data_IF_162799763699
#
_entry.id   IF_162799763699
#
_cell.length_a   1.000
_cell.length_b   1.000
_cell.length_c   1.000
_cell.angle_alpha   90.00
_cell.angle_beta   90.00
_cell.angle_gamma   90.00
#
_symmetry.space_group_name_H-M   'P 1'
#
loop_
_entity.id
_entity.type
_entity.pdbx_description
1 polymer ?
#
# COMPACT_ATOMS: atom_id res chain seq x y z
N UNK A 1 17.47 -11.43 11.54
CA UNK A 1 17.86 -12.23 13.43
C UNK A 1 16.71 -11.08 14.01
N UNK A 2 16.71 -10.07 14.09
CA UNK A 2 15.75 -8.82 14.79
C UNK A 2 14.38 -9.43 14.07
N UNK A 3 13.65 -10.14 13.69
CA UNK A 3 11.89 -10.98 13.11
C UNK A 3 11.98 -12.10 13.58
N UNK A 4 12.75 -12.53 14.27
CA UNK A 4 13.34 -14.22 14.69
C UNK A 4 12.93 -14.13 16.59
N UNK A 5 13.76 -12.79 16.55
CA UNK A 5 13.54 -12.38 18.57
C UNK A 5 13.22 -11.10 18.76
N UNK A 6 11.97 -10.56 18.22
CA UNK A 6 11.30 -9.37 18.34
C UNK A 6 10.56 -9.30 19.70
N UNK A 7 9.98 -10.72 19.66
CA UNK A 7 8.95 -10.95 21.28
C UNK A 7 9.68 -11.99 22.10
N UNK A 8 11.51 -11.61 22.05
CA UNK A 8 11.99 -12.68 23.31
C UNK A 8 11.82 -12.02 24.18
N UNK A 9 11.94 -10.71 24.26
CA UNK A 9 12.37 -10.08 25.33
C UNK A 9 10.91 -9.42 26.17
N UNK A 10 10.01 -9.57 25.33
CA UNK A 10 8.75 -9.41 25.92
C UNK A 10 7.96 -10.87 26.44
N UNK A 11 8.21 -11.73 25.99
CA UNK A 11 7.38 -13.08 26.53
C UNK A 11 8.62 -13.93 27.23
N UNK A 12 9.51 -13.36 27.15
CA UNK A 12 10.41 -14.39 28.05
C UNK A 12 11.41 -13.55 28.85
N UNK A 13 12.44 -14.46 30.15
CA UNK A 13 12.65 -13.92 30.34
C UNK A 13 14.64 -13.25 30.42
N UNK A 14 14.88 -13.04 28.79
CA UNK A 14 15.89 -12.80 27.81
C UNK A 14 15.96 -11.66 27.87
N UNK A 15 17.42 -10.86 28.18
CA UNK A 15 17.10 -9.27 28.15
C UNK A 15 18.07 -8.95 27.32
N UNK A 16 17.62 -7.44 26.79
CA UNK A 16 18.47 -6.97 25.80
C UNK A 16 19.92 -6.85 26.09
N UNK A 17 20.34 -7.15 26.88
CA UNK A 17 21.99 -7.13 27.26
C UNK A 17 22.49 -8.67 27.19
N UNK A 18 22.05 -9.55 26.42
CA UNK A 18 22.02 -11.31 26.47
C UNK A 18 21.73 -10.92 25.20
N UNK A 19 20.73 -10.56 24.79
CA UNK A 19 20.50 -10.62 22.69
C UNK A 19 21.75 -9.66 22.27
N UNK A 20 22.24 -8.17 23.16
CA UNK A 20 23.31 -7.85 22.82
C UNK A 20 24.94 -9.03 22.34
N UNK A 21 25.08 -9.74 23.65
CA UNK A 21 26.08 -10.42 23.64
C UNK A 21 26.02 -11.41 22.67
N UNK A 22 25.25 -11.74 22.31
CA UNK A 22 24.85 -13.41 21.06
C UNK A 22 25.06 -13.07 20.15
N UNK A 23 23.68 -11.88 19.92
CA UNK A 23 23.97 -11.16 17.83
C UNK A 23 24.48 -9.98 17.79
N UNK A 24 25.16 -8.92 18.80
CA UNK A 24 25.90 -8.03 18.78
C UNK A 24 24.90 -6.56 19.19
N UNK A 25 25.33 -5.82 18.99
CA UNK A 25 24.40 -4.47 20.02
C UNK A 25 23.60 -4.10 18.62
N UNK A 26 23.53 -4.09 17.17
CA UNK A 26 22.70 -3.54 16.49
C UNK A 26 21.45 -4.43 16.09
N UNK A 27 21.77 -5.83 16.47
CA UNK A 27 20.52 -6.56 16.64
C UNK A 27 19.57 -6.32 18.39
N UNK A 28 20.51 -6.30 19.38
CA UNK A 28 19.94 -5.66 20.24
C UNK A 28 19.05 -5.01 20.60
N UNK A 29 19.77 -3.56 20.08
CA UNK A 29 18.68 -1.91 19.59
C UNK A 29 17.93 -2.17 18.53
N UNK A 30 17.67 -3.06 17.97
CA UNK A 30 16.74 -3.34 17.14
C UNK A 30 15.41 -3.64 17.72
N UNK A 31 15.52 -5.17 18.23
CA UNK A 31 15.08 -5.69 19.39
C UNK A 31 14.65 -4.52 20.62
N UNK A 32 15.39 -4.20 21.21
CA UNK A 32 15.02 -3.16 22.38
C UNK A 32 13.44 -2.10 21.50
N UNK A 33 13.93 -1.21 20.22
CA UNK A 33 13.10 -0.67 19.55
C UNK A 33 11.99 -1.21 19.59
N UNK A 34 11.89 -2.59 18.66
CA UNK A 34 10.38 -3.34 18.52
C UNK A 34 9.83 -3.19 19.75
N UNK A 35 10.52 -3.80 20.87
CA UNK A 35 9.84 -4.20 21.91
C UNK A 35 8.86 -2.83 22.92
N UNK A 36 10.24 -1.49 22.58
CA UNK A 36 9.42 -0.22 23.29
C UNK A 36 8.30 0.19 22.57
N UNK A 37 8.50 -0.11 21.47
CA UNK A 37 6.92 0.14 20.00
C UNK A 37 5.78 -0.62 20.90
N UNK A 38 5.92 -1.70 21.32
CA UNK A 38 4.49 -2.61 21.61
C UNK A 38 4.32 -1.90 23.30
N UNK A 39 4.94 -1.24 24.05
CA UNK A 39 4.49 -1.09 25.05
C UNK A 39 3.90 0.07 25.20
N UNK A 40 3.99 1.18 23.56
CA UNK A 40 2.87 2.35 23.54
C UNK A 40 2.00 1.99 23.84
N UNK A 41 0.90 2.06 25.17
CA UNK A 41 -0.13 2.63 24.64
C UNK A 41 -1.09 3.33 23.77
N UNK A 42 -1.10 2.39 23.01
CA UNK A 42 -2.11 3.08 21.62
C UNK A 42 -3.55 3.29 21.79
N UNK A 43 -4.41 4.47 22.18
CA UNK A 43 -5.20 4.62 22.32
C UNK A 43 -6.25 4.69 21.22
N UNK A 44 -7.36 3.72 21.09
CA UNK A 44 -8.48 3.73 20.10
C UNK A 44 -9.13 4.60 19.73
N UNK A 45 -8.68 6.24 20.01
CA UNK A 45 -9.69 7.69 19.69
C UNK A 45 -8.94 8.03 18.74
N UNK A 46 -9.85 8.72 18.05
CA UNK A 46 -9.86 9.46 16.93
C UNK A 46 -9.31 10.82 17.10
N UNK A 47 -9.16 11.59 18.20
CA UNK A 47 -8.59 12.78 19.13
C UNK A 47 -7.04 12.46 18.83
N UNK A 48 -6.82 11.02 19.40
CA UNK A 48 -5.52 10.37 19.81
C UNK A 48 -4.62 9.86 18.68
N UNK A 49 -5.09 10.12 17.59
CA UNK A 49 -4.34 9.39 16.02
C UNK A 49 -3.04 10.55 15.84
N UNK A 50 -3.08 11.28 16.06
CA UNK A 50 -1.96 12.33 15.87
C UNK A 50 -1.07 12.09 17.20
N UNK A 51 -1.40 12.41 18.34
CA UNK A 51 -0.94 11.77 19.82
C UNK A 51 0.63 10.72 19.52
N UNK A 52 -0.94 9.50 19.26
CA UNK A 52 -0.14 8.08 19.18
C UNK A 52 0.78 7.99 17.96
N UNK A 53 0.83 8.56 16.55
CA UNK A 53 1.66 9.32 15.38
C UNK A 53 2.19 9.39 15.92
N UNK A 54 2.76 10.83 16.65
CA UNK A 54 3.93 11.50 17.01
C UNK A 54 4.79 10.41 17.91
N UNK A 55 4.66 9.64 18.91
CA UNK A 55 5.10 8.88 19.92
C UNK A 55 5.08 7.88 19.58
N UNK A 56 4.64 6.82 18.05
CA UNK A 56 5.65 6.19 16.82
C UNK A 56 6.61 6.54 16.46
N UNK A 57 6.12 7.87 15.89
CA UNK A 57 7.58 8.59 14.96
C UNK A 57 8.95 8.88 15.73
N UNK A 58 8.61 9.19 17.36
CA UNK A 58 9.93 9.46 18.07
C UNK A 58 10.76 8.22 18.49
N UNK A 59 9.79 7.17 18.29
CA UNK A 59 9.99 5.65 19.05
C UNK A 59 10.71 5.19 17.49
N UNK A 60 10.36 5.49 16.84
CA UNK A 60 11.25 4.97 15.16
C UNK A 60 12.12 5.95 14.87
N UNK A 61 12.53 7.13 15.49
CA UNK A 61 13.12 8.51 14.63
C UNK A 61 14.76 8.08 14.87
N UNK A 62 15.18 6.91 15.61
CA UNK A 62 16.34 5.87 15.66
C UNK A 62 16.52 5.16 14.76
N UNK A 63 15.67 3.99 14.63
CA UNK A 63 15.99 3.40 13.09
C UNK A 63 14.37 2.92 12.50
N UNK A 64 14.66 3.31 11.11
CA UNK A 64 13.24 2.67 10.43
C UNK A 64 12.87 1.20 10.40
N UNK A 65 13.78 0.16 10.54
CA UNK A 65 13.96 -1.14 10.36
C UNK A 65 12.85 -1.36 11.74
N UNK A 66 12.77 -1.19 12.79
CA UNK A 66 12.05 -1.49 13.95
C UNK A 66 10.50 -1.26 13.18
N UNK A 67 10.05 -0.29 12.51
CA UNK A 67 9.11 0.16 11.75
C UNK A 67 8.84 -1.35 10.97
N UNK A 68 9.80 -1.86 10.56
CA UNK A 68 9.64 -2.69 9.19
C UNK A 68 9.46 -3.65 9.81
N UNK A 69 9.94 -4.12 10.86
CA UNK A 69 10.00 -5.56 11.75
C UNK A 69 8.51 -5.60 12.34
N UNK A 70 7.78 -4.26 13.00
CA UNK A 70 6.42 -4.33 13.53
C UNK A 70 5.43 -4.46 12.67
N UNK A 71 5.73 -3.64 11.09
CA UNK A 71 4.77 -4.03 10.40
C UNK A 71 4.39 -5.83 9.79
N UNK A 72 5.77 -5.78 9.50
CA UNK A 72 5.55 -7.60 9.07
C UNK A 72 5.51 -8.25 10.35
N UNK A 73 5.16 -8.03 11.64
CA UNK A 73 4.41 -8.61 12.80
C UNK A 73 2.71 -8.76 12.68
N UNK A 74 2.35 -7.51 12.50
CA UNK A 74 1.28 -6.87 12.52
C UNK A 74 0.65 -7.80 11.03
N UNK A 75 1.41 -7.85 10.05
CA UNK A 75 0.66 -8.51 8.89
C UNK A 75 0.66 -9.74 9.17
N UNK A 76 2.04 -10.60 10.27
CA UNK A 76 1.34 -12.07 10.37
C UNK A 76 0.46 -12.14 11.28
N UNK A 77 0.09 -11.32 12.53
CA UNK A 77 -0.56 -11.33 13.10
C UNK A 77 -2.55 -11.26 12.73
N UNK A 78 -2.29 -10.64 11.86
CA UNK A 78 -3.62 -10.58 11.09
C UNK A 78 -4.27 -11.63 9.90
N UNK A 79 -3.18 -12.19 9.74
CA UNK A 79 -3.30 -13.44 8.59
C UNK A 79 -3.39 -14.76 9.59
N UNK A 80 -3.47 -14.46 10.94
CA UNK A 80 -3.57 -15.55 11.96
C UNK A 80 -4.24 -15.23 12.92
N UNK A 81 -5.17 -14.22 12.63
CA UNK A 81 -6.26 -13.89 13.84
C UNK A 81 -7.19 -14.41 14.25
N UNK A 82 -7.67 -15.26 13.54
CA UNK A 82 -8.46 -16.90 13.36
C UNK A 82 -8.48 -17.40 14.61
N UNK A 83 -7.13 -17.76 14.85
CA UNK A 83 -6.55 -17.96 16.26
C UNK A 83 -6.95 -17.24 17.74
N UNK A 84 -7.52 -16.28 17.42
CA UNK A 84 -7.70 -15.43 18.71
C UNK A 84 -9.30 -15.63 19.24
N UNK A 85 -9.24 -15.03 20.46
CA UNK A 85 -10.97 -14.94 20.65
C UNK A 85 -11.34 -13.80 20.12
N UNK A 86 -12.53 -13.83 20.18
CA UNK A 86 -13.33 -12.72 19.46
C UNK A 86 -13.41 -11.41 19.57
N UNK A 87 -13.23 -10.85 21.02
CA UNK A 87 -13.07 -10.19 21.50
C UNK A 87 -11.51 -9.47 21.15
N UNK A 88 -10.85 -10.08 21.58
CA UNK A 88 -9.09 -9.97 20.70
C UNK A 88 -9.26 -9.73 19.07
N UNK A 89 -9.73 -10.53 18.28
CA UNK A 89 -9.70 -9.97 17.29
C UNK A 89 -10.33 -9.01 16.26
N UNK A 90 -11.53 -8.51 17.52
CA UNK A 90 -12.31 -6.89 17.44
C UNK A 90 -10.57 -5.89 16.94
N UNK A 91 -10.67 -5.81 18.40
CA UNK A 91 -9.31 -4.92 19.53
C UNK A 91 -7.84 -4.93 18.08
N UNK A 92 -7.65 -5.91 17.80
CA UNK A 92 -6.46 -6.10 16.87
C UNK A 92 -7.01 -5.46 15.44
N UNK A 93 -7.71 -6.10 15.28
CA UNK A 93 -8.29 -5.37 13.80
C UNK A 93 -8.75 -3.74 13.66
N UNK A 94 -9.33 -3.85 14.86
CA UNK A 94 -9.10 -2.02 14.86
C UNK A 94 -7.75 -0.97 14.74
N UNK A 95 -7.01 -1.47 16.26
CA UNK A 95 -6.10 -0.81 15.90
C UNK A 95 -4.95 -1.00 14.59
N UNK A 96 -5.51 -2.37 13.63
CA UNK A 96 -4.43 -2.52 12.38
C UNK A 96 -5.27 -1.09 11.14
N UNK A 97 -6.73 -0.78 11.39
CA UNK A 97 -6.93 -0.18 10.87
C UNK A 97 -6.84 1.77 10.64
N UNK A 98 -6.66 1.31 11.93
CA UNK A 98 -6.62 2.88 13.00
C UNK A 98 -5.12 3.58 13.16
N UNK A 99 -4.51 2.56 13.56
CA UNK A 99 -2.96 3.18 13.49
C UNK A 99 -1.85 2.10 12.19
N UNK A 100 -1.68 0.96 12.24
CA UNK A 100 -0.80 0.74 11.49
C UNK A 100 -1.01 0.60 9.42
N UNK A 101 -2.35 0.85 9.35
CA UNK A 101 -3.03 1.19 8.01
C UNK A 101 -2.19 2.28 7.60
N UNK A 102 -2.26 3.82 8.12
CA UNK A 102 -2.40 5.10 8.42
C UNK A 102 -0.60 5.04 8.23
N UNK A 103 0.35 4.00 9.30
CA UNK A 103 1.82 4.19 9.24
C UNK A 103 2.36 3.54 7.87
N UNK A 104 1.28 2.31 7.15
CA UNK A 104 1.61 1.61 5.86
C UNK A 104 1.71 2.88 5.10
N UNK A 105 0.61 3.23 5.06
CA UNK A 105 0.48 4.60 3.93
C UNK A 105 1.16 5.50 3.94
N UNK A 106 2.21 6.00 4.93
CA UNK A 106 2.85 7.00 4.67
C UNK A 106 4.14 6.78 4.67
N UNK A 107 4.63 5.53 5.35
CA UNK A 107 6.04 4.90 4.42
C UNK A 107 5.80 4.31 2.97
N UNK A 108 4.65 4.40 2.62
CA UNK A 108 4.44 3.87 1.34
C UNK A 108 3.92 2.79 0.64
N UNK A 109 3.75 1.32 2.12
CA UNK A 109 3.73 0.28 1.54
C UNK A 109 2.14 0.19 1.43
N UNK A 110 2.07 0.68 -0.04
CA UNK A 110 0.91 0.16 -0.27
C UNK A 110 0.08 -0.87 -0.19
N UNK A 111 1.65 -2.40 -0.58
CA UNK A 111 1.08 -3.64 -0.88
C UNK A 111 0.61 -4.21 0.95
N UNK A 112 1.19 -3.86 1.65
CA UNK A 112 1.04 -4.17 2.96
C UNK A 112 -0.32 -3.76 3.84
N UNK A 113 0.02 -2.18 3.40
CA UNK A 113 -1.14 -0.94 3.62
C UNK A 113 -3.15 -1.93 3.23
N UNK A 114 -2.94 -2.05 1.81
CA UNK A 114 -3.84 -3.09 1.54
C UNK A 114 -4.16 -3.87 2.05
N UNK A 115 -3.29 -5.24 1.91
CA UNK A 115 -3.85 -6.88 3.25
C UNK A 115 -4.37 -6.38 4.58
N UNK A 116 -3.68 -5.36 5.11
CA UNK A 116 -3.91 -5.10 6.49
C UNK A 116 -5.15 -4.87 6.55
N UNK A 117 -5.40 -3.42 5.61
CA UNK A 117 -6.55 -2.99 5.64
C UNK A 117 -7.98 -4.14 5.17
N UNK A 118 -7.61 -5.08 4.54
CA UNK A 118 -8.46 -5.87 3.68
C UNK A 118 -9.12 -7.01 4.67
N UNK A 119 -7.93 -7.36 5.72
CA UNK A 119 -7.92 -8.55 6.80
C UNK A 119 -8.21 -8.08 8.06
N UNK A 120 -8.22 -6.52 8.41
CA UNK A 120 -9.24 -6.14 9.61
C UNK A 120 -10.42 -5.69 9.08
N UNK A 121 -10.50 -5.23 7.85
CA UNK A 121 -11.78 -5.31 7.22
C UNK A 121 -13.00 -6.40 7.21
N UNK A 122 -12.36 -7.50 6.83
CA UNK A 122 -13.14 -8.98 6.79
C UNK A 122 -13.37 -9.45 8.26
N UNK A 123 -12.22 -9.21 9.34
CA UNK A 123 -12.36 -9.28 10.50
C UNK A 123 -13.70 -8.73 10.86
N UNK A 124 -13.48 -7.06 10.65
CA UNK A 124 -14.68 -6.48 11.57
C UNK A 124 -16.39 -6.81 11.14
N UNK A 125 -16.16 -7.41 9.89
CA UNK A 125 -17.20 -6.91 9.05
C UNK A 125 -17.63 -8.29 8.21
N UNK A 126 -17.55 -9.35 8.48
CA UNK A 126 -17.42 -10.84 7.85
C UNK A 126 -18.66 -10.66 6.62
N UNK A 127 -19.55 -10.77 7.01
CA UNK A 127 -21.16 -10.40 6.19
C UNK A 127 -21.03 -9.87 5.15
N UNK A 128 -20.57 -7.98 5.44
CA UNK A 128 -20.38 -7.04 4.08
C UNK A 128 -19.44 -7.69 3.15
N UNK A 129 -18.01 -8.24 4.06
CA UNK A 129 -17.07 -8.49 2.83
C UNK A 129 -17.38 -9.59 2.44
N UNK A 130 -18.26 -11.03 2.73
CA UNK A 130 -18.42 -11.99 1.65
C UNK A 130 -19.45 -11.81 0.96
N UNK A 131 -20.42 -10.38 1.31
CA UNK A 131 -20.96 -9.76 0.06
C UNK A 131 -20.35 -9.26 -1.47
N UNK A 132 -19.34 -8.28 -0.70
CA UNK A 132 -18.70 -7.79 -1.64
C UNK A 132 -17.85 -8.78 -2.42
N UNK A 133 -17.16 -9.91 -1.91
CA UNK A 133 -16.70 -10.83 -2.55
C UNK A 133 -17.54 -11.50 -3.37
N UNK A 134 -18.73 -12.47 -3.19
CA UNK A 134 -19.62 -12.70 -3.82
C UNK A 134 -20.19 -11.77 -5.37
N UNK A 135 -19.99 -10.68 -4.88
CA UNK A 135 -20.59 -9.66 -5.86
C UNK A 135 -19.68 -9.08 -6.52
N UNK A 136 -18.46 -9.27 -6.32
CA UNK A 136 -16.77 -9.31 -7.42
C UNK A 136 -16.90 -10.46 -8.37
N UNK A 137 -17.18 -11.84 -7.45
CA UNK A 137 -16.91 -13.03 -7.80
C UNK A 137 -17.99 -13.40 -9.18
N UNK A 138 -19.34 -13.05 -9.19
CA UNK A 138 -20.44 -13.11 -9.75
C UNK A 138 -20.17 -11.99 -10.88
N UNK A 139 -20.08 -10.79 -10.71
CA UNK A 139 -19.48 -9.82 -11.90
C UNK A 139 -18.23 -10.39 -12.82
N UNK A 140 -17.45 -11.49 -12.15
CA UNK A 140 -15.97 -11.75 -12.53
C UNK A 140 -16.20 -12.23 -14.12
N UNK A 141 -17.13 -12.99 -14.38
CA UNK A 141 -17.22 -13.57 -15.84
C UNK A 141 -17.33 -13.17 -17.03
N UNK A 142 -17.72 -12.32 -16.67
CA UNK A 142 -18.08 -11.20 -18.45
C UNK A 142 -16.84 -10.34 -17.72
N UNK A 143 -16.15 -9.97 -16.79
CA UNK A 143 -15.10 -9.07 -16.56
C UNK A 143 -14.18 -9.56 -17.08
N UNK A 144 -13.53 -10.61 -16.98
CA UNK A 144 -12.07 -11.44 -16.99
C UNK A 144 -12.15 -10.79 -18.58
N UNK A 145 -12.96 -11.03 -19.75
CA UNK A 145 -13.36 -11.04 -20.76
C UNK A 145 -13.11 -9.62 -21.46
N UNK A 146 -13.53 -8.31 -20.64
CA UNK A 146 -13.76 -7.09 -21.00
C UNK A 146 -12.01 -6.58 -20.75
N UNK A 147 -11.74 -7.08 -18.97
CA UNK A 147 -10.03 -7.22 -19.05
C UNK A 147 -9.18 -7.27 -20.31
N UNK A 148 -9.39 -8.25 -20.53
CA UNK A 148 -8.30 -9.56 -21.36
C UNK A 148 -8.51 -8.30 -22.49
N UNK A 149 -9.50 -8.22 -23.36
CA UNK A 149 -9.95 -7.36 -24.68
C UNK A 149 -9.31 -5.70 -24.01
N UNK A 150 -9.45 -4.85 -23.16
CA UNK A 150 -8.69 -3.89 -23.38
C UNK A 150 -7.34 -3.83 -23.23
N UNK A 151 -6.62 -4.68 -22.16
CA UNK A 151 -5.53 -4.76 -21.82
C UNK A 151 -5.13 -5.47 -23.29
N UNK A 152 -5.21 -6.33 -24.08
CA UNK A 152 -5.07 -6.53 -25.44
C UNK A 152 -4.57 -5.64 -26.29
N UNK A 153 -5.85 -4.53 -26.43
CA UNK A 153 -5.75 -3.34 -27.26
C UNK A 153 -4.77 -2.69 -26.48
N UNK A 154 -4.48 -1.77 -25.31
CA UNK A 154 -3.77 -0.91 -24.86
C UNK A 154 -2.66 -1.13 -25.03
N UNK A 155 -1.84 -2.74 -24.91
CA UNK A 155 -1.02 -3.17 -25.23
C UNK A 155 -0.38 -3.28 -26.86
N UNK A 156 -1.18 -3.50 -27.76
CA UNK A 156 -1.00 -3.22 -29.09
C UNK A 156 -0.73 -2.03 -29.58
N UNK A 157 -1.66 -0.85 -28.98
CA UNK A 157 -1.38 0.63 -29.71
C UNK A 157 0.18 1.34 -29.09
N UNK A 158 0.23 1.20 -27.96
CA UNK A 158 1.62 1.19 -27.21
C UNK A 158 2.99 0.37 -28.17
N UNK A 159 2.81 -0.79 -28.66
CA UNK A 159 4.21 -1.64 -29.14
C UNK A 159 3.84 -0.72 -30.32
N UNK A 160 2.91 -0.56 -31.11
CA UNK A 160 2.83 -0.28 -32.47
C UNK A 160 3.45 1.16 -32.49
N UNK A 161 3.29 1.76 -31.36
CA UNK A 161 4.45 3.32 -30.87
C UNK A 161 5.98 3.21 -30.55
N UNK A 162 6.35 1.47 -30.83
CA UNK A 162 7.70 1.22 -29.86
C UNK A 162 8.11 1.89 -28.73
N UNK A 163 6.77 1.41 -27.74
CA UNK A 163 6.89 1.80 -25.80
C UNK A 163 6.55 0.16 -25.35
N UNK A 164 8.30 -0.24 -24.86
CA UNK A 164 8.10 -1.12 -24.21
C UNK A 164 7.67 -1.25 -23.25
N UNK A 165 5.85 -1.91 -22.99
CA UNK A 165 5.09 -1.56 -21.62
C UNK A 165 5.15 -3.09 -21.40
N UNK A 166 4.64 -3.46 -19.99
CA UNK A 166 3.56 -4.39 -19.33
C UNK A 166 2.49 -3.56 -18.56
N UNK A 167 1.41 -4.13 -19.44
CA UNK A 167 -0.07 -3.73 -18.89
C UNK A 167 -0.65 -4.90 -18.07
N UNK A 168 -0.71 -4.50 -16.57
CA UNK A 168 -1.67 -5.30 -15.91
C UNK A 168 -2.62 -4.84 -15.45
N UNK A 169 -3.79 -5.84 -15.17
CA UNK A 169 -5.17 -5.59 -14.87
C UNK A 169 -4.72 -5.53 -13.05
N UNK A 170 -5.38 -4.28 -12.26
CA UNK A 170 -5.44 -4.28 -10.68
C UNK A 170 -6.69 -4.76 -10.39
N UNK A 171 -6.79 -5.52 -9.57
CA UNK A 171 -7.80 -5.54 -8.55
C UNK A 171 -8.08 -4.64 -7.82
N UNK A 172 -8.97 -4.12 -7.23
CA UNK A 172 -9.35 -3.53 -5.89
C UNK A 172 -9.70 -4.05 -4.67
N UNK A 173 -8.68 -3.19 -3.97
CA UNK A 173 -8.97 -3.98 -2.22
C UNK A 173 -10.38 -3.98 -1.89
N UNK A 174 -10.86 -4.51 -1.18
CA UNK A 174 -12.44 -4.94 -0.85
C UNK A 174 -12.27 -4.01 0.38
N UNK A 175 -12.08 -3.82 0.99
CA UNK A 175 -11.96 -2.30 1.91
C UNK A 175 -12.23 -1.04 1.45
N UNK A 176 -11.44 -1.00 -0.11
CA UNK A 176 -11.34 0.59 -0.71
C UNK A 176 -12.71 0.71 -1.52
N UNK A 177 -13.17 -0.63 -1.59
CA UNK A 177 -14.81 -0.82 -2.43
C UNK A 177 -15.38 -0.33 -1.58
N UNK A 178 -15.46 -0.84 0.05
CA UNK A 178 -16.22 -0.81 1.06
C UNK A 178 -16.49 0.74 1.10
N UNK A 179 -15.59 1.43 1.42
CA UNK A 179 -15.24 2.78 1.93
C UNK A 179 -15.29 3.88 0.56
N UNK A 180 -15.37 3.45 -1.01
CA UNK A 180 -16.21 4.17 -2.30
C UNK A 180 -17.82 4.00 -1.30
N UNK A 181 -18.24 3.10 -1.40
CA UNK A 181 -19.56 3.04 -1.33
C UNK A 181 -19.96 3.74 -0.25
N UNK A 182 -19.31 3.78 1.11
CA UNK A 182 -20.27 4.61 2.02
C UNK A 182 -19.64 5.92 2.30
N UNK A 183 -18.54 6.65 1.25
CA UNK A 183 -18.36 8.45 0.90
C UNK A 183 -18.84 8.31 -0.13
N UNK A 184 -19.70 7.93 -1.19
CA UNK A 184 -19.81 8.32 -2.30
C UNK A 184 -21.31 7.98 -2.58
N UNK A 185 -21.81 7.57 -1.89
CA UNK A 185 -23.21 6.58 -1.68
C UNK A 185 -23.93 6.71 -2.92
N UNK A 186 -22.69 5.96 -3.73
CA UNK A 186 -22.93 5.72 -5.02
C UNK A 186 -23.55 3.85 -4.93
N UNK A 187 -24.41 2.97 -6.01
CA UNK A 187 -24.95 2.26 -5.81
C UNK A 187 -23.69 1.11 -6.32
N UNK A 188 -23.51 0.07 -5.28
CA UNK A 188 -22.54 -0.60 -5.90
C UNK A 188 -21.97 -1.31 -6.96
N UNK A 189 -23.14 -1.26 -7.83
CA UNK A 189 -22.97 -1.95 -9.04
C UNK A 189 -22.08 -0.33 -9.93
N UNK A 190 -22.37 0.56 -9.73
CA UNK A 190 -21.40 1.50 -10.12
C UNK A 190 -19.95 1.85 -9.47
N UNK A 191 -19.48 1.63 -8.29
CA UNK A 191 -18.34 1.36 -7.95
C UNK A 191 -17.52 0.06 -8.68
N UNK A 192 -18.37 -0.91 -9.08
CA UNK A 192 -17.41 -2.06 -9.45
C UNK A 192 -17.15 -2.05 -10.78
N UNK A 193 -18.12 -1.39 -11.58
CA UNK A 193 -18.07 -0.86 -13.05
C UNK A 193 -16.51 -0.15 -13.28
N UNK A 194 -15.64 0.47 -12.35
CA UNK A 194 -14.55 0.49 -12.58
C UNK A 194 -12.95 0.12 -12.89
N UNK A 195 -12.79 -0.33 -13.76
CA UNK A 195 -11.25 -1.06 -13.81
C UNK A 195 -10.50 -0.79 -13.94
N UNK A 196 -9.37 -1.27 -13.14
CA UNK A 196 -8.16 -0.42 -12.96
C UNK A 196 -7.07 -0.69 -13.76
N UNK A 197 -6.22 -0.80 -14.56
CA UNK A 197 -4.71 -1.30 -15.46
C UNK A 197 -4.05 -0.16 -14.63
N UNK A 198 -2.98 -1.28 -14.53
CA UNK A 198 -1.29 -0.30 -14.61
C UNK A 198 -0.44 -0.58 -15.75
N UNK A 199 0.06 0.21 -16.07
CA UNK A 199 0.42 0.08 -17.39
C UNK A 199 2.26 0.48 -16.98
N UNK A 200 3.27 0.00 -17.09
CA UNK A 200 4.74 -0.07 -16.83
C UNK A 200 5.53 0.36 -17.62
N UNK A 201 6.40 0.89 -18.28
CA UNK A 201 6.69 1.67 -19.19
C UNK A 201 8.58 1.67 -18.72
N UNK A 202 9.57 2.11 -19.25
CA UNK A 202 10.77 1.96 -18.82
C UNK A 202 11.72 3.31 -18.36
N UNK A 203 11.15 4.13 -19.16
CA UNK A 203 10.99 6.00 -19.11
C UNK A 203 9.88 6.73 -18.29
N UNK A 204 10.02 8.12 -17.88
CA UNK A 204 9.33 8.97 -17.53
C UNK A 204 8.59 9.42 -18.83
N UNK A 205 9.87 9.96 -20.19
CA UNK A 205 9.49 10.20 -21.30
C UNK A 205 8.40 9.07 -21.99
N UNK A 206 8.38 8.03 -21.79
CA UNK A 206 7.35 7.05 -22.07
C UNK A 206 6.25 6.79 -21.59
N UNK A 207 6.02 7.64 -20.25
CA UNK A 207 5.19 7.71 -19.94
C UNK A 207 4.16 8.99 -20.50
N UNK A 208 4.61 9.66 -20.47
CA UNK A 208 3.79 10.75 -20.85
C UNK A 208 3.80 10.40 -22.81
N UNK A 209 4.26 9.68 -23.54
CA UNK A 209 4.03 9.21 -24.63
C UNK A 209 2.77 8.09 -24.45
N UNK A 210 2.60 7.46 -23.31
CA UNK A 210 2.03 6.47 -23.42
C UNK A 210 0.65 7.22 -22.93
N UNK A 211 0.53 8.22 -22.12
CA UNK A 211 -0.81 9.04 -22.06
C UNK A 211 -1.25 9.61 -22.99
N UNK A 212 -0.59 10.13 -23.91
CA UNK A 212 -0.95 10.69 -24.78
C UNK A 212 -1.81 9.87 -26.07
N UNK A 213 -0.96 8.68 -26.11
CA UNK A 213 -1.51 7.59 -26.80
C UNK A 213 -2.51 7.29 -26.37
N UNK A 214 -2.90 6.95 -25.31
CA UNK A 214 -4.01 5.97 -24.82
C UNK A 214 -4.91 7.28 -25.15
N UNK A 215 -4.94 8.63 -24.41
CA UNK A 215 -5.65 9.54 -24.68
C UNK A 215 -6.63 9.66 -25.76
N UNK A 216 -6.10 9.59 -27.23
CA UNK A 216 -5.97 9.71 -28.87
C UNK A 216 -7.19 8.13 -28.82
N UNK A 217 -7.02 7.23 -28.08
CA UNK A 217 -7.68 6.15 -28.20
C UNK A 217 -9.20 6.36 -27.65
N UNK A 218 -9.27 6.54 -26.28
CA UNK A 218 -10.10 6.51 -25.44
C UNK A 218 -10.40 8.14 -24.50
N UNK A 219 -11.64 8.08 -24.78
CA UNK A 219 -12.32 9.86 -24.43
C UNK A 219 -11.41 10.09 -22.94
N UNK A 220 -10.60 10.91 -22.56
CA UNK A 220 -10.76 11.26 -21.30
C UNK A 220 -11.85 11.96 -20.59
N UNK A 221 -12.30 11.60 -19.04
CA UNK A 221 -13.11 11.89 -18.51
C UNK A 221 -12.52 13.20 -17.18
N UNK A 222 -13.34 14.53 -17.94
CA UNK A 222 -13.09 15.50 -17.01
C UNK A 222 -12.54 15.66 -15.53
N UNK A 223 -11.76 16.39 -15.02
CA UNK A 223 -11.11 16.36 -14.02
C UNK A 223 -10.41 15.35 -13.40
N UNK A 224 -10.28 13.85 -13.94
CA UNK A 224 -10.16 13.00 -13.65
C UNK A 224 -8.51 12.40 -14.15
N UNK A 225 -7.93 13.07 -14.48
CA UNK A 225 -7.11 13.34 -14.62
C UNK A 225 -5.68 14.17 -13.36
N UNK A 226 -4.86 13.08 -13.32
CA UNK A 226 -3.73 13.75 -11.74
C UNK A 226 -2.26 12.90 -12.46
N UNK A 227 -1.60 14.40 -12.09
CA UNK A 227 0.13 13.63 -12.55
C UNK A 227 0.87 13.80 -10.96
N UNK A 228 1.07 12.32 -11.03
CA UNK A 228 2.37 12.44 -9.57
C UNK A 228 3.11 12.30 -9.98
N UNK A 229 3.23 12.22 -11.20
CA UNK A 229 5.17 12.47 -11.33
C UNK A 229 5.65 13.54 -11.37
N UNK A 230 5.18 14.96 -12.19
CA UNK A 230 5.50 16.52 -11.65
C UNK A 230 5.14 16.70 -10.03
N UNK A 231 4.30 16.27 -9.55
CA UNK A 231 4.14 16.62 -8.31
C UNK A 231 3.84 15.02 -7.56
N UNK A 232 4.95 14.68 -6.69
CA UNK A 232 5.03 13.44 -6.09
C UNK A 232 4.05 14.25 -4.93
N UNK A 233 3.58 12.52 -4.29
CA UNK A 233 3.11 12.50 -2.78
C UNK A 233 4.12 12.78 -1.92
N UNK A 234 3.65 12.95 -0.78
CA UNK A 234 4.82 13.29 0.08
C UNK A 234 4.87 12.31 0.97
N UNK A 235 4.45 11.01 0.35
CA UNK A 235 5.08 9.07 0.88
C UNK A 235 6.31 9.21 -0.32
N UNK A 236 6.42 9.90 -1.72
CA UNK A 236 7.13 9.67 -2.46
C UNK A 236 6.24 8.33 -3.92
N UNK A 237 5.04 8.39 -3.66
CA UNK A 237 4.78 8.21 -4.96
C UNK A 237 4.10 8.42 -6.07
N UNK A 238 4.59 7.89 -6.84
CA UNK A 238 4.97 8.74 -8.67
C UNK A 238 3.89 7.84 -9.53
N UNK A 239 3.29 8.76 -10.21
CA UNK A 239 2.45 7.79 -11.05
C UNK A 239 1.56 8.87 -12.08
N UNK A 240 0.82 8.57 -13.61
CA UNK A 240 -0.05 9.64 -14.01
C UNK A 240 -1.01 8.99 -13.93
N UNK A 241 -2.21 9.20 -13.35
CA UNK A 241 -3.50 8.64 -13.13
C UNK A 241 -4.88 9.26 -14.06
N UNK A 242 -5.12 8.44 -14.69
CA UNK A 242 -6.63 8.83 -15.87
C UNK A 242 -7.55 8.19 -15.46
N UNK A 243 -8.66 8.72 -16.00
CA UNK A 243 -9.98 7.28 -16.37
C UNK A 243 -10.54 8.05 -17.45
N UNK A 244 -10.81 7.08 -18.45
CA UNK A 244 -11.17 7.12 -19.66
C UNK A 244 -12.63 6.24 -19.75
N UNK A 245 -13.15 6.82 -20.96
CA UNK A 245 -14.05 5.66 -21.32
C UNK A 245 -13.52 4.71 -22.40
N UNK A 246 -13.48 3.24 -22.44
CA UNK A 246 -13.13 2.25 -23.14
C UNK A 246 -14.50 1.91 -23.70
N UNK A 247 -14.38 0.87 -24.62
CA UNK A 247 -15.32 -0.33 -25.07
C UNK A 247 -16.42 0.15 -24.62
N UNK A 248 -17.63 0.02 -25.34
CA UNK A 248 -19.03 0.37 -24.88
C UNK A 248 -18.91 1.26 -23.75
N UNK A 249 -18.04 2.57 -23.66
CA UNK A 249 -18.34 3.57 -22.77
C UNK A 249 -18.02 2.79 -21.05
N UNK A 250 -17.35 2.12 -21.10
CA UNK A 250 -17.00 1.31 -19.78
C UNK A 250 -15.78 2.12 -18.95
N UNK A 251 -16.25 2.86 -18.22
CA UNK A 251 -14.57 3.81 -17.73
C UNK A 251 -13.73 2.99 -17.25
N UNK A 252 -12.79 2.96 -17.29
CA UNK A 252 -11.75 2.46 -16.60
C UNK A 252 -10.74 3.15 -16.39
N UNK A 253 -10.09 3.28 -15.44
CA UNK A 253 -9.04 3.89 -14.62
C UNK A 253 -7.53 3.33 -14.59
N UNK A 254 -6.47 4.52 -15.20
CA UNK A 254 -5.42 3.62 -16.04
C UNK A 254 -4.28 4.71 -14.83
N UNK A 255 -3.34 3.48 -14.30
CA UNK A 255 -2.06 3.88 -13.80
C UNK A 255 -0.84 4.15 -14.89
N UNK A 256 -0.15 5.22 -15.00
CA UNK A 256 1.23 4.89 -15.84
C UNK A 256 2.55 5.03 -15.07
N UNK A 257 3.29 4.34 -14.91
CA UNK A 257 4.44 4.78 -14.25
C UNK A 257 5.42 3.81 -14.88
N UNK A 258 6.64 3.78 -14.18
CA UNK A 258 7.99 3.52 -14.67
C UNK A 258 8.40 2.33 -13.78
N UNK A 259 9.28 1.31 -14.15
CA UNK A 259 9.68 -0.01 -12.86
C UNK A 259 10.45 0.53 -11.57
N UNK A 260 10.81 1.49 -11.96
CA UNK A 260 11.20 2.22 -10.44
C UNK A 260 10.21 2.63 -9.49
N UNK A 261 9.38 3.91 -9.89
CA UNK A 261 8.24 4.21 -9.30
C UNK A 261 7.16 3.28 -8.64
N UNK A 262 7.16 1.75 -9.86
CA UNK A 262 6.21 0.76 -9.05
C UNK A 262 6.68 0.33 -8.17
N UNK A 263 8.01 0.05 -8.13
CA UNK A 263 8.87 -0.90 -6.77
C UNK A 263 8.79 0.39 -5.42
N UNK A 264 9.05 1.89 -5.70
CA UNK A 264 8.63 2.70 -4.68
C UNK A 264 7.07 2.25 -4.43
N UNK A 265 6.19 2.92 -5.38
CA UNK A 265 5.03 2.17 -4.61
C UNK A 265 4.09 0.80 -4.26
N UNK A 266 5.13 -0.02 -4.31
CA UNK A 266 4.82 -1.14 -3.46
C UNK A 266 5.40 -1.52 -2.25
N UNK A 267 6.81 -1.14 -1.97
CA UNK A 267 7.97 -1.46 -1.20
C UNK A 267 7.87 -0.37 -0.41
N UNK A 268 7.90 1.20 -0.53
CA UNK A 268 7.83 2.60 -0.12
C UNK A 268 8.99 2.43 0.44
N UNK A 269 9.50 3.13 1.28
CA UNK A 269 10.57 3.01 2.19
C UNK A 269 12.02 1.97 1.80
N UNK A 270 11.39 0.64 1.81
CA UNK A 270 12.24 -0.57 1.25
C UNK A 270 12.44 -0.27 0.15
N UNK A 271 12.33 0.08 -0.54
CA UNK A 271 12.54 -0.15 -2.38
C UNK A 271 14.14 0.90 -2.35
N UNK A 272 14.23 1.97 -1.33
CA UNK A 272 15.89 2.80 -1.40
C UNK A 272 16.35 1.99 -0.50
N UNK A 273 16.35 0.91 0.34
CA UNK A 273 17.28 -0.23 0.72
C UNK A 273 18.30 -0.85 -0.17
N UNK A 274 17.57 -1.23 -1.69
CA UNK A 274 17.62 -1.87 -2.77
C UNK A 274 18.61 -1.07 -3.52
N UNK A 275 18.65 0.03 -3.39
CA UNK A 275 19.60 1.12 -4.29
C UNK A 275 20.92 1.65 -3.92
N UNK A 276 20.72 1.19 -3.07
CA UNK A 276 22.10 2.13 -2.07
C UNK A 276 23.24 0.86 -2.59
N UNK A 277 23.34 0.23 -3.44
CA UNK A 277 24.87 0.18 -4.05
C UNK A 277 25.38 0.45 -5.61
N UNK A 278 24.69 1.29 -6.34
CA UNK A 278 24.77 1.85 -7.26
C UNK A 278 24.36 3.37 -7.51
N UNK A 279 25.05 4.62 -7.34
CA UNK A 279 24.61 5.90 -7.93
C UNK A 279 23.02 6.01 -7.30
N UNK A 280 22.74 6.54 -5.59
CA UNK A 280 21.51 7.49 -5.65
C UNK A 280 22.28 8.71 -4.77
N UNK A 281 21.72 10.20 -5.26
CA UNK A 281 21.29 11.42 -4.77
C UNK A 281 21.59 11.51 -3.49
N UNK A 282 23.05 11.60 -2.91
CA UNK A 282 23.12 11.86 -1.57
C UNK A 282 22.21 12.57 -0.65
N UNK A 283 21.34 13.27 -1.49
CA UNK A 283 20.52 14.18 -0.72
C UNK A 283 19.27 13.66 -0.33
N UNK A 284 18.74 12.29 -0.79
CA UNK A 284 17.01 11.58 0.41
C UNK A 284 17.91 11.32 1.83
N UNK A 285 17.99 12.87 2.60
CA UNK A 285 18.12 12.31 3.87
C UNK A 285 16.74 11.84 4.08
N UNK A 286 16.23 10.87 4.89
CA UNK A 286 15.41 9.95 6.01
C UNK A 286 14.59 11.25 6.84
N UNK A 287 15.35 12.37 7.23
CA UNK A 287 15.10 13.46 8.27
C UNK A 287 14.08 14.13 7.22
N UNK A 288 14.31 14.76 5.53
CA UNK A 288 13.55 15.54 4.73
C UNK A 288 12.04 15.30 4.27
N UNK A 289 12.05 13.19 5.09
CA UNK A 289 10.72 12.86 4.45
C UNK A 289 9.91 12.74 5.64
N UNK A 290 10.67 13.20 6.66
CA UNK A 290 10.12 13.61 8.11
C UNK A 290 9.41 14.12 8.62
N UNK A 291 10.23 15.80 8.20
CA UNK A 291 9.51 17.05 8.07
C UNK A 291 8.90 17.58 7.23
N UNK A 292 8.33 17.04 6.01
CA UNK A 292 7.04 16.60 5.20
C UNK A 292 6.20 16.03 6.23
N UNK A 293 6.04 15.49 7.35
CA UNK A 293 4.82 14.67 7.88
C UNK A 293 4.42 16.11 9.09
N UNK A 294 4.62 17.00 9.03
CA UNK A 294 4.07 18.42 10.07
C UNK A 294 3.03 19.40 9.33
#
# INVERSE_FOLDING_TARGET
ITALLHDTVEDTNVTVEEIGKMFGKEIASLVDGVTKLSRIDLVSDSRKQAENFRKLVIAMSDDIRVLLVKLADRLHNMRTIHFLPRTKQIKVAKETLEIYGPIALRVGMQKVRGELEDLAFKCLHPLRAEMIESAIKKASGGRKKIVYKIRKEIKKHLSRSDILSTVQGREKNISSIYRKIKTKQKPFSEILDVYGFRIIVNSVEDCYRSLGLIHNFYKPIEGRFKDYIAIPKSNGYQALHTTLLAIDSIPIEVQIQTKSMELIAENGICAHSHYKTEDFDKNFHVGNWMTGLE
#
